data_IF_266200119247
#
_entry.id   IF_266200119247
#
_cell.length_a   1.000
_cell.length_b   1.000
_cell.length_c   1.000
_cell.angle_alpha   90.00
_cell.angle_beta   90.00
_cell.angle_gamma   90.00
#
_symmetry.space_group_name_H-M   'P 1'
#
loop_
_entity.id
_entity.type
_entity.pdbx_description
1 polymer ?
#
# COMPACT_ATOMS: atom_id res chain seq x y z
N UNK A 1 19.71 -6.59 9.94
CA UNK A 1 18.99 -4.72 10.55
C UNK A 1 19.86 -3.95 10.27
N UNK A 2 18.88 -2.85 9.42
CA UNK A 2 19.44 -1.38 9.46
C UNK A 2 19.82 -0.41 10.55
N UNK A 3 18.91 -0.49 11.71
CA UNK A 3 19.37 0.33 12.96
C UNK A 3 20.71 0.46 12.91
N UNK A 4 22.10 1.48 13.64
CA UNK A 4 22.84 1.26 14.12
C UNK A 4 24.05 1.31 13.28
N UNK A 5 23.84 1.89 12.04
CA UNK A 5 24.21 2.08 10.36
C UNK A 5 23.88 3.50 10.21
N UNK A 6 25.23 4.43 10.06
CA UNK A 6 25.05 5.33 9.68
C UNK A 6 24.05 5.84 8.56
N UNK A 7 24.00 6.66 8.16
CA UNK A 7 22.43 7.50 7.39
C UNK A 7 21.12 6.80 7.77
N UNK A 8 20.68 6.31 8.89
CA UNK A 8 19.79 5.06 9.23
C UNK A 8 19.48 5.49 10.88
N UNK A 9 19.31 6.66 10.97
CA UNK A 9 19.84 7.52 12.60
C UNK A 9 18.35 7.94 12.98
N UNK A 10 17.06 7.92 11.92
CA UNK A 10 15.87 7.99 11.99
C UNK A 10 15.32 6.84 12.86
N UNK A 11 16.07 5.86 12.30
CA UNK A 11 15.00 4.42 12.62
C UNK A 11 14.94 4.15 14.15
N UNK A 12 15.91 5.12 14.77
CA UNK A 12 15.47 4.88 16.44
C UNK A 12 14.99 6.10 16.91
N UNK A 13 13.95 6.87 16.18
CA UNK A 13 13.37 8.06 16.11
C UNK A 13 11.65 6.94 15.85
N UNK A 14 10.17 7.69 17.14
CA UNK A 14 9.38 7.35 15.97
C UNK A 14 8.74 7.68 15.06
N UNK A 15 7.50 6.76 14.13
CA UNK A 15 7.74 7.33 12.99
C UNK A 15 7.05 8.66 12.78
N UNK A 16 7.38 9.36 11.58
CA UNK A 16 7.30 10.29 11.46
C UNK A 16 7.17 11.44 9.61
N UNK A 17 6.68 12.32 9.26
CA UNK A 17 6.87 12.76 8.06
C UNK A 17 7.93 13.55 8.31
N UNK A 18 9.19 13.94 7.55
CA UNK A 18 10.11 14.90 7.02
C UNK A 18 9.52 15.81 5.81
N UNK A 19 9.35 16.89 6.24
CA UNK A 19 9.31 17.74 5.02
C UNK A 19 10.05 18.89 4.71
N UNK A 20 10.66 19.24 3.77
CA UNK A 20 11.88 19.78 3.34
C UNK A 20 11.43 20.49 1.95
N UNK A 21 11.85 21.90 1.96
CA UNK A 21 11.53 22.32 0.55
C UNK A 21 13.10 22.99 0.14
N UNK A 22 13.58 23.06 -1.00
CA UNK A 22 14.02 23.94 -1.82
C UNK A 22 13.72 25.09 -2.61
N UNK A 23 13.27 26.37 -1.80
CA UNK A 23 12.22 27.51 -3.00
C UNK A 23 12.80 28.83 -2.69
N UNK A 24 12.66 30.08 -3.36
CA UNK A 24 12.36 31.17 -3.42
C UNK A 24 11.82 31.36 -1.89
N UNK A 25 12.37 32.10 -0.82
CA UNK A 25 12.34 32.69 0.19
C UNK A 25 11.23 33.35 0.13
N UNK A 26 10.38 33.84 -0.57
CA UNK A 26 9.27 34.89 -0.91
C UNK A 26 7.77 33.60 -0.70
N UNK A 27 8.28 32.20 -0.79
CA UNK A 27 7.08 31.35 -1.52
C UNK A 27 7.41 30.10 -0.57
N UNK A 28 8.49 29.84 0.17
CA UNK A 28 8.93 28.84 0.63
C UNK A 28 7.89 28.42 1.74
N UNK A 29 7.83 29.40 2.70
CA UNK A 29 6.75 29.45 4.40
C UNK A 29 5.62 29.05 3.83
N UNK A 30 4.74 29.74 2.73
CA UNK A 30 3.14 29.37 2.58
C UNK A 30 3.14 27.78 1.80
N UNK A 31 4.45 27.28 1.09
CA UNK A 31 4.46 26.20 0.70
C UNK A 31 4.51 25.00 1.30
N UNK A 32 5.74 25.41 2.57
CA UNK A 32 5.59 24.20 3.80
C UNK A 32 4.09 24.43 4.53
N UNK A 33 3.57 25.33 4.81
CA UNK A 33 2.43 25.34 5.28
C UNK A 33 1.57 24.58 4.66
N UNK A 34 0.65 25.19 3.55
CA UNK A 34 0.03 24.37 2.51
C UNK A 34 0.40 22.41 2.54
N UNK A 35 1.81 22.30 2.14
CA UNK A 35 2.16 20.78 2.78
C UNK A 35 1.98 20.28 4.03
N UNK A 36 1.94 21.25 5.23
CA UNK A 36 1.26 20.55 6.36
C UNK A 36 0.42 20.28 6.34
N UNK A 37 -0.65 21.18 6.21
CA UNK A 37 -2.06 20.97 6.07
C UNK A 37 -2.94 19.71 5.61
N UNK A 38 -2.62 19.48 4.33
CA UNK A 38 -2.69 18.50 3.93
C UNK A 38 -2.45 16.96 4.25
N UNK A 39 -0.82 17.37 4.90
CA UNK A 39 -0.37 16.57 6.19
C UNK A 39 -1.31 15.61 7.19
N UNK A 40 -1.74 17.09 7.76
CA UNK A 40 -2.83 17.23 8.85
C UNK A 40 -3.84 16.36 8.68
N UNK A 41 -4.53 16.49 7.50
CA UNK A 41 -5.83 15.68 6.88
C UNK A 41 -5.86 14.61 7.04
N UNK A 42 -4.57 14.20 6.18
CA UNK A 42 -4.48 12.70 5.87
C UNK A 42 -4.03 11.84 6.92
N UNK A 43 -3.56 12.52 8.09
CA UNK A 43 -3.63 11.81 9.46
C UNK A 43 -4.43 11.48 10.23
N UNK A 44 -5.42 12.36 10.09
CA UNK A 44 -6.71 11.61 10.71
C UNK A 44 -7.06 10.27 10.02
N UNK A 45 -7.35 9.54 11.09
CA UNK A 45 -8.27 8.61 11.07
C UNK A 45 -9.68 8.28 10.16
N UNK A 46 -9.77 8.33 9.26
CA UNK A 46 -10.95 7.65 8.67
C UNK A 46 -11.91 6.60 8.46
N UNK A 47 -12.89 6.41 8.87
CA UNK A 47 -13.48 4.79 8.90
C UNK A 47 -13.51 3.93 7.29
N UNK A 48 -12.46 3.36 7.12
CA UNK A 48 -12.80 2.52 5.85
C UNK A 48 -13.54 2.42 5.37
N UNK A 49 -15.21 2.55 5.59
CA UNK A 49 -16.10 2.06 4.36
C UNK A 49 -16.02 4.08 3.71
N UNK A 50 -15.87 4.83 4.78
CA UNK A 50 -15.65 6.23 4.16
C UNK A 50 -14.58 6.79 3.15
N UNK A 51 -12.82 6.16 3.43
CA UNK A 51 -12.22 6.30 2.84
C UNK A 51 -11.76 6.10 0.76
N UNK A 52 -12.40 7.01 0.63
CA UNK A 52 -12.24 7.17 -0.87
C UNK A 52 -10.60 7.20 -1.42
N UNK A 53 -9.50 7.68 -0.94
CA UNK A 53 -8.17 7.56 -1.11
C UNK A 53 -7.51 6.36 -1.68
N UNK A 54 -8.18 5.79 -0.01
CA UNK A 54 -7.41 4.28 0.19
C UNK A 54 -8.34 3.38 -0.86
N UNK A 55 -9.61 3.41 -0.91
CA UNK A 55 -9.91 2.30 -2.03
C UNK A 55 -9.38 2.54 -3.31
N UNK A 56 -8.88 3.96 -4.06
CA UNK A 56 -8.78 4.67 -5.06
C UNK A 56 -7.25 3.71 -5.69
N UNK A 57 -6.59 4.17 -4.41
CA UNK A 57 -5.14 3.67 -4.34
C UNK A 57 -5.07 2.08 -4.46
N UNK A 58 -5.49 1.44 -3.57
CA UNK A 58 -5.83 -0.04 -3.38
C UNK A 58 -6.27 -0.45 -4.85
N UNK A 59 -7.44 0.01 -5.54
CA UNK A 59 -7.82 -0.09 -6.71
C UNK A 59 -6.15 -0.40 -7.90
N UNK A 60 -6.06 0.79 -7.66
CA UNK A 60 -4.53 1.19 -8.87
C UNK A 60 -3.84 0.02 -8.26
N UNK A 61 -3.10 -0.23 -7.62
CA UNK A 61 -2.28 -1.13 -6.59
C UNK A 61 -2.92 -2.58 -7.59
N UNK A 62 -3.75 -3.04 -7.34
CA UNK A 62 -4.36 -4.31 -7.82
C UNK A 62 -4.45 -4.36 -9.54
N UNK A 63 -4.50 -3.19 -10.06
CA UNK A 63 -4.45 -3.30 -11.61
C UNK A 63 -2.92 -3.42 -11.90
N UNK A 64 -1.67 -2.42 -11.13
CA UNK A 64 -0.24 -2.20 -11.85
C UNK A 64 0.03 -4.07 -11.02
N UNK A 65 -0.52 -4.66 -10.34
CA UNK A 65 -0.26 -6.04 -9.82
C UNK A 65 -0.61 -7.24 -10.73
N UNK A 66 -2.05 -6.70 -11.39
CA UNK A 66 -3.15 -7.34 -12.61
C UNK A 66 -3.69 -8.67 -11.33
N UNK A 67 -3.66 -7.91 -10.05
CA UNK A 67 -4.76 -8.72 -9.33
C UNK A 67 -6.16 -8.40 -8.78
N UNK A 68 -6.36 -7.25 -9.75
CA UNK A 68 -7.75 -6.92 -9.79
C UNK A 68 -8.96 -7.57 -10.35
N UNK A 69 -9.81 -7.08 -9.07
CA UNK A 69 -11.21 -8.52 -9.23
C UNK A 69 -12.23 -7.20 -10.01
N UNK A 70 -12.90 -7.48 -11.17
CA UNK A 70 -14.10 -6.84 -11.37
C UNK A 70 -15.18 -7.24 -10.67
N UNK A 71 -15.57 -6.02 -9.67
CA UNK A 71 -16.73 -5.62 -8.68
C UNK A 71 -18.15 -6.25 -8.93
N UNK A 72 -18.30 -6.42 -10.40
CA UNK A 72 -19.16 -6.99 -11.10
C UNK A 72 -19.37 -8.56 -11.04
N UNK A 73 -18.04 -9.18 -10.79
CA UNK A 73 -17.89 -10.40 -10.57
C UNK A 73 -18.39 -10.80 -9.10
N UNK A 74 -19.78 -10.69 -9.13
CA UNK A 74 -20.34 -11.67 -8.17
C UNK A 74 -19.63 -12.96 -7.95
N UNK A 75 -19.89 -14.00 -6.76
CA UNK A 75 -19.03 -15.00 -6.29
C UNK A 75 -19.28 -16.14 -7.66
N UNK A 76 -19.69 -15.85 -8.74
CA UNK A 76 -19.78 -17.31 -9.13
C UNK A 76 -18.41 -17.86 -9.13
N UNK A 77 -18.77 -18.69 -8.39
CA UNK A 77 -17.43 -19.94 -8.09
C UNK A 77 -16.78 -20.15 -9.45
N UNK A 78 -15.38 -19.40 -10.33
CA UNK A 78 -14.70 -19.84 -11.26
C UNK A 78 -14.44 -21.66 -10.78
N UNK A 79 -15.63 -22.25 -11.37
CA UNK A 79 -15.40 -24.17 -11.84
C UNK A 79 -14.11 -23.70 -12.75
N UNK A 80 -13.06 -24.23 -12.19
CA UNK A 80 -11.87 -24.47 -12.84
C UNK A 80 -12.49 -25.57 -13.74
N UNK A 81 -11.80 -25.23 -15.11
CA UNK A 81 -12.61 -26.60 -16.25
C UNK A 81 -11.05 -28.12 -16.14
N UNK A 82 -10.41 -27.52 -15.19
CA UNK A 82 -9.75 -28.97 -14.84
C UNK A 82 -10.05 -28.97 -13.26
N UNK A 83 -11.60 -29.79 -13.25
CA UNK A 83 -11.48 -31.28 -12.24
C UNK A 83 -11.35 -32.17 -12.41
N UNK A 84 -10.36 -32.26 -13.28
CA UNK A 84 -9.07 -34.10 -13.72
C UNK A 84 -9.80 -34.39 -12.17
N UNK A 85 -10.70 -35.49 -11.97
CA UNK A 85 -11.42 -36.50 -11.34
C UNK A 85 -10.44 -37.62 -11.63
N UNK A 86 -9.05 -37.96 -11.88
CA UNK A 86 -8.36 -39.17 -12.27
C UNK A 86 -7.01 -39.23 -11.81
N UNK A 87 -6.92 -39.74 -10.64
CA UNK A 87 -5.85 -40.05 -9.87
C UNK A 87 -4.69 -40.20 -10.13
N UNK A 88 -3.22 -39.34 -9.88
CA UNK A 88 -1.87 -40.10 -9.36
C UNK A 88 -1.64 -39.89 -7.80
N UNK A 89 -1.33 -40.95 -7.20
CA UNK A 89 -0.80 -40.75 -5.54
C UNK A 89 0.74 -40.45 -5.65
N UNK A 90 1.03 -39.15 -5.30
CA UNK A 90 2.21 -38.51 -4.72
C UNK A 90 3.20 -39.51 -4.26
N UNK A 91 3.99 -40.43 -4.63
CA UNK A 91 5.27 -40.76 -4.28
C UNK A 91 5.75 -40.22 -3.03
N UNK A 92 6.10 -40.89 -1.36
CA UNK A 92 6.96 -39.95 -0.30
C UNK A 92 8.20 -40.96 -0.54
N UNK A 93 9.13 -39.29 -0.83
CA UNK A 93 10.63 -39.95 -0.45
C UNK A 93 10.66 -39.04 0.81
N UNK A 94 11.31 -40.00 1.33
CA UNK A 94 12.11 -40.19 2.59
C UNK A 94 13.56 -39.26 2.22
N UNK A 95 13.85 -38.30 2.47
CA UNK A 95 15.03 -37.86 3.14
C UNK A 95 15.15 -36.83 4.22
#
# INVERSE_FOLDING_TARGET
MMRGKPGYEHLNEPLHILVEAELPIEIIDARLMQAREILEDLLKPVDESQDFFKKQQLRELAMLNGTLRDEGSNMSGSVSPFNNSLGMKRAKTRG
#
